data_IF_482490933625
#
_entry.id   IF_482490933625
#
_cell.length_a   1.000
_cell.length_b   1.000
_cell.length_c   1.000
_cell.angle_alpha   90.00
_cell.angle_beta   90.00
_cell.angle_gamma   90.00
#
_symmetry.space_group_name_H-M   'P 1'
#
loop_
_entity.id
_entity.type
_entity.pdbx_description
1 polymer ?
#
# COMPACT_ATOMS: atom_id res chain seq x y z
N UNK A 1 2.74 1.03 32.13
CA UNK A 1 1.89 2.20 32.21
C UNK A 1 1.65 2.31 30.88
N UNK A 2 2.55 2.60 29.94
CA UNK A 2 2.66 2.47 28.42
C UNK A 2 1.62 1.57 27.93
N UNK A 3 1.96 0.30 27.33
CA UNK A 3 0.92 -0.72 27.13
C UNK A 3 -0.84 -0.61 27.07
N UNK A 4 -0.90 -0.59 28.39
CA UNK A 4 -1.81 -0.17 29.47
C UNK A 4 -3.31 0.65 28.81
N UNK A 5 -2.44 2.13 28.63
CA UNK A 5 -3.06 2.95 28.47
C UNK A 5 -3.26 3.45 26.71
N UNK A 6 -2.52 2.65 25.71
CA UNK A 6 -2.02 2.14 24.59
C UNK A 6 -3.21 1.52 24.51
N UNK A 7 -3.54 0.22 24.99
CA UNK A 7 -4.71 -0.73 24.92
C UNK A 7 -5.90 0.25 24.85
N UNK A 8 -6.44 1.12 26.12
CA UNK A 8 -7.45 1.94 26.16
C UNK A 8 -7.79 2.99 25.37
N UNK A 9 -6.80 3.84 24.85
CA UNK A 9 -6.59 4.63 23.91
C UNK A 9 -7.43 4.38 22.68
N UNK A 10 -6.63 3.25 22.27
CA UNK A 10 -7.49 2.35 20.64
C UNK A 10 -8.43 1.86 21.10
N UNK A 11 -9.01 1.47 21.87
CA UNK A 11 -10.11 0.74 22.05
C UNK A 11 -11.67 2.20 22.37
N UNK A 12 -10.74 3.11 22.68
CA UNK A 12 -11.66 4.29 23.05
C UNK A 12 -12.41 4.61 21.46
N UNK A 13 -11.29 5.01 20.67
CA UNK A 13 -10.54 5.23 19.34
C UNK A 13 -11.87 3.95 17.90
N UNK A 14 -11.15 3.08 18.54
CA UNK A 14 -12.07 1.97 17.58
C UNK A 14 -13.70 1.95 17.80
N UNK A 15 -14.14 2.50 18.91
CA UNK A 15 -15.29 2.84 19.52
C UNK A 15 -16.21 3.57 19.29
N UNK A 16 -15.25 4.86 19.17
CA UNK A 16 -15.67 6.38 18.49
C UNK A 16 -15.89 6.19 17.12
N UNK A 17 -14.89 5.77 16.07
CA UNK A 17 -15.01 5.83 14.66
C UNK A 17 -16.09 4.70 14.44
N UNK A 18 -16.49 3.73 14.84
CA UNK A 18 -17.53 2.81 14.91
C UNK A 18 -19.07 3.96 14.99
N UNK A 19 -18.97 4.17 16.16
CA UNK A 19 -20.24 5.39 16.39
C UNK A 19 -20.46 6.00 15.38
N UNK A 20 -18.71 7.04 14.85
CA UNK A 20 -19.73 8.02 14.21
C UNK A 20 -20.01 7.47 12.67
N UNK A 21 -19.46 6.30 12.42
CA UNK A 21 -20.61 5.56 11.22
C UNK A 21 -21.84 5.25 11.32
N UNK A 22 -21.76 4.34 12.34
CA UNK A 22 -23.28 3.66 12.95
C UNK A 22 -24.28 5.06 12.67
N UNK A 23 -23.85 6.04 13.37
CA UNK A 23 -25.03 7.27 13.24
C UNK A 23 -25.71 7.44 11.99
N UNK A 24 -24.91 7.37 11.08
CA UNK A 24 -25.79 7.71 9.64
C UNK A 24 -26.14 6.12 9.12
N UNK A 25 -25.61 4.93 9.80
CA UNK A 25 -26.00 3.66 8.97
C UNK A 25 -27.43 3.51 9.83
N UNK A 26 -27.72 4.03 10.68
CA UNK A 26 -29.18 3.74 11.87
C UNK A 26 -30.10 4.31 11.21
N UNK A 27 -29.89 5.69 10.89
CA UNK A 27 -31.08 6.48 10.30
C UNK A 27 -31.75 5.83 9.25
N UNK A 28 -33.22 6.07 9.45
CA UNK A 28 -34.56 4.96 8.66
C UNK A 28 -34.50 6.17 6.98
N UNK A 29 -34.00 7.61 7.31
CA UNK A 29 -34.20 8.36 6.15
C UNK A 29 -33.31 8.42 5.21
N UNK A 30 -33.57 8.97 4.46
CA UNK A 30 -32.73 9.13 3.10
C UNK A 30 -31.61 10.18 3.23
N UNK A 31 -30.23 10.00 3.37
CA UNK A 31 -29.15 10.50 3.76
C UNK A 31 -29.06 12.05 2.59
N UNK A 32 -28.91 13.30 3.14
CA UNK A 32 -28.32 13.95 2.18
C UNK A 32 -27.21 14.33 1.67
N UNK A 33 -27.06 14.39 0.00
CA UNK A 33 -25.81 14.34 -0.07
C UNK A 33 -24.47 14.64 0.24
N UNK A 34 -24.63 15.72 1.11
CA UNK A 34 -23.52 16.12 2.07
C UNK A 34 -23.58 15.25 3.37
N UNK A 35 -24.57 14.44 3.66
CA UNK A 35 -24.33 13.69 5.16
C UNK A 35 -23.99 12.54 4.40
N UNK A 36 -23.88 12.00 2.86
CA UNK A 36 -23.37 10.82 2.77
C UNK A 36 -21.95 11.09 2.34
N UNK A 37 -21.58 12.21 2.02
CA UNK A 37 -20.08 12.56 1.81
C UNK A 37 -19.14 12.54 3.35
N UNK A 38 -20.31 13.24 4.21
CA UNK A 38 -19.48 12.55 5.84
C UNK A 38 -19.36 11.13 6.27
N UNK A 39 -20.37 10.78 5.83
CA UNK A 39 -20.61 9.15 6.04
C UNK A 39 -19.09 8.56 5.18
N UNK A 40 -18.95 8.78 3.94
CA UNK A 40 -17.99 8.07 3.65
C UNK A 40 -16.04 8.22 4.33
N UNK A 41 -16.53 9.86 4.37
CA UNK A 41 -15.26 10.40 5.41
C UNK A 41 -14.77 9.30 6.42
N UNK A 42 -15.87 9.44 7.28
CA UNK A 42 -15.98 8.75 8.11
C UNK A 42 -15.77 6.97 8.12
N UNK A 43 -16.17 6.38 7.17
CA UNK A 43 -15.93 5.09 6.74
C UNK A 43 -14.31 4.82 5.97
N UNK A 44 -13.39 5.61 5.85
CA UNK A 44 -12.46 6.09 5.29
C UNK A 44 -11.53 5.67 6.40
N UNK A 45 -11.81 6.64 7.68
CA UNK A 45 -11.08 6.91 8.84
C UNK A 45 -11.40 5.66 9.77
N UNK A 46 -12.73 5.13 9.92
CA UNK A 46 -12.78 3.98 10.28
C UNK A 46 -11.50 2.35 10.00
N UNK A 47 -11.62 2.37 8.71
CA UNK A 47 -10.53 1.33 7.84
C UNK A 47 -9.26 1.97 8.06
N UNK A 48 -9.32 2.90 7.92
CA UNK A 48 -7.68 2.87 8.55
C UNK A 48 -7.19 2.65 9.71
N UNK A 49 -8.35 3.18 10.50
CA UNK A 49 -8.15 2.67 12.20
C UNK A 49 -8.20 1.35 12.12
N UNK A 50 -9.28 0.56 11.72
CA UNK A 50 -8.90 -0.91 11.79
C UNK A 50 -7.42 -1.90 11.07
N UNK A 51 -6.99 -1.06 10.15
CA UNK A 51 -5.47 -1.44 9.19
C UNK A 51 -4.35 -0.83 10.58
N UNK A 52 -4.28 0.00 11.38
CA UNK A 52 -3.20 0.24 12.38
C UNK A 52 -3.29 -0.64 13.25
N UNK A 53 -4.83 -0.77 13.90
CA UNK A 53 -4.81 -2.14 15.13
C UNK A 53 -4.03 -3.08 14.73
N UNK A 54 -4.46 -3.36 13.34
CA UNK A 54 -3.62 -4.64 13.04
C UNK A 54 -2.29 -5.14 12.64
N UNK A 55 -1.70 -3.86 12.45
CA UNK A 55 -0.35 -3.46 12.80
C UNK A 55 0.07 -3.28 14.04
N UNK A 56 -0.86 -3.20 15.16
CA UNK A 56 -0.59 -3.32 16.77
C UNK A 56 -0.55 -4.85 16.92
N UNK A 57 -0.85 -5.15 16.39
CA UNK A 57 -2.01 -6.57 16.71
C UNK A 57 -0.56 -7.53 16.28
N UNK A 58 0.33 -7.15 15.13
CA UNK A 58 1.36 -8.32 14.84
C UNK A 58 2.57 -8.03 15.60
N UNK A 59 3.07 -6.59 16.16
CA UNK A 59 3.63 -5.97 17.82
C UNK A 59 3.63 -6.67 18.86
N UNK A 60 2.30 -7.63 19.21
CA UNK A 60 1.57 -7.63 20.25
C UNK A 60 1.32 -6.98 21.35
N UNK A 61 0.99 -6.00 20.96
CA UNK A 61 1.42 -4.48 21.80
C UNK A 61 -0.66 -4.43 22.00
N UNK A 62 -1.37 -5.24 21.34
CA UNK A 62 -2.95 -5.23 21.47
C UNK A 62 -3.41 -6.45 22.08
N UNK A 63 -4.65 -7.02 22.61
CA UNK A 63 -4.88 -8.23 22.98
C UNK A 63 -5.95 -8.66 21.85
N UNK A 64 -5.95 -9.54 21.39
CA UNK A 64 -6.74 -10.27 20.49
C UNK A 64 -8.72 -10.24 20.37
N UNK A 65 -8.53 -10.12 21.23
CA UNK A 65 -10.28 -9.49 21.92
C UNK A 65 -10.69 -7.99 20.48
N UNK A 66 -9.76 -7.27 20.27
CA UNK A 66 -10.38 -5.97 20.13
C UNK A 66 -10.10 -6.47 18.43
N UNK A 67 -8.96 -7.49 17.90
CA UNK A 67 -9.15 -7.75 16.13
C UNK A 67 -10.52 -8.44 15.89
N UNK A 68 -10.81 -9.74 16.66
CA UNK A 68 -12.04 -9.94 17.06
C UNK A 68 -13.35 -9.45 16.72
N UNK A 69 -13.45 -8.03 17.39
CA UNK A 69 -14.06 -6.98 17.01
C UNK A 69 -13.89 -6.72 15.64
N UNK A 70 -12.86 -5.69 15.21
CA UNK A 70 -12.86 -5.54 14.20
C UNK A 70 -13.08 -6.70 12.91
N UNK A 71 -12.77 -7.40 12.80
CA UNK A 71 -13.09 -8.57 11.86
C UNK A 71 -14.55 -8.58 11.65
N UNK A 72 -15.32 -8.65 13.15
CA UNK A 72 -17.05 -8.83 13.33
C UNK A 72 -17.50 -7.63 12.29
N UNK A 73 -16.68 -6.15 12.71
CA UNK A 73 -17.12 -5.25 12.09
C UNK A 73 -17.12 -5.32 10.55
N UNK A 74 -16.39 -5.77 9.99
CA UNK A 74 -16.31 -6.03 8.43
C UNK A 74 -16.90 -6.71 7.64
N UNK A 75 -17.15 -7.77 8.73
CA UNK A 75 -17.75 -8.89 8.16
C UNK A 75 -19.44 -8.80 8.14
N UNK A 76 -19.37 -7.87 9.08
CA UNK A 76 -21.31 -7.40 9.39
C UNK A 76 -22.21 -6.81 7.97
N UNK A 77 -22.67 -7.39 7.54
CA UNK A 77 -23.82 -6.95 6.47
C UNK A 77 -24.75 -6.30 7.26
N UNK A 78 -24.63 -4.47 7.05
CA UNK A 78 -25.64 -3.25 7.10
C UNK A 78 -26.78 -3.17 6.76
N UNK A 79 -27.47 -2.99 7.46
CA UNK A 79 -29.43 -3.22 5.98
C UNK A 79 -29.04 -1.94 4.97
N UNK A 80 -28.50 -1.04 5.45
CA UNK A 80 -28.32 0.34 4.46
C UNK A 80 -27.01 -0.10 3.07
N UNK A 81 -26.42 -0.79 3.88
CA UNK A 81 -24.89 -0.96 2.78
C UNK A 81 -25.53 -2.27 1.50
N UNK A 82 -25.29 -1.82 0.54
CA UNK A 82 -25.44 -3.45 -0.18
C UNK A 82 -24.11 -4.02 -0.89
N UNK A 83 -24.24 -5.30 -0.91
CA UNK A 83 -23.31 -6.46 -1.26
C UNK A 83 -21.86 -5.52 -2.17
N UNK A 84 -22.60 -5.40 -3.56
CA UNK A 84 -21.63 -4.82 -3.79
C UNK A 84 -20.67 -3.32 -3.32
N UNK A 85 -21.42 -3.01 -2.60
CA UNK A 85 -20.48 -1.68 -1.89
C UNK A 85 -19.71 -1.57 -0.37
N UNK A 86 -19.83 -3.24 -0.15
CA UNK A 86 -18.64 -4.17 0.93
C UNK A 86 -17.19 -4.13 0.35
N UNK A 87 -16.94 -3.84 -0.95
CA UNK A 87 -15.55 -4.47 -0.95
C UNK A 87 -14.43 -3.63 -0.82
N UNK A 88 -14.00 -2.67 -0.04
CA UNK A 88 -13.28 -1.58 0.46
C UNK A 88 -13.31 -2.25 2.00
N UNK A 89 -14.34 -3.01 2.84
CA UNK A 89 -14.85 -3.37 4.12
C UNK A 89 -13.84 -5.08 3.68
N UNK A 90 -14.10 -5.63 2.63
CA UNK A 90 -13.69 -7.20 2.32
C UNK A 90 -12.47 -6.88 2.48
N UNK A 91 -11.51 -6.01 1.34
CA UNK A 91 -10.52 -5.49 1.00
C UNK A 91 -9.20 -5.60 2.84
N UNK A 92 -10.39 -4.79 3.02
CA UNK A 92 -9.18 -4.40 4.79
C UNK A 92 -9.68 -5.85 5.29
N UNK A 93 -10.37 -6.57 5.23
CA UNK A 93 -10.38 -7.76 6.46
C UNK A 93 -9.86 -9.00 5.87
N UNK A 94 -9.44 -8.68 4.31
CA UNK A 94 -8.14 -9.81 4.19
C UNK A 94 -7.30 -9.44 4.19
N UNK A 95 -6.43 -8.00 4.48
CA UNK A 95 -5.29 -7.50 4.96
C UNK A 95 -4.95 -7.70 6.13
N UNK A 96 -6.27 -7.92 7.29
CA UNK A 96 -6.01 -8.14 8.55
C UNK A 96 -6.14 -9.28 8.75
N UNK A 97 -6.89 -9.96 8.30
CA UNK A 97 -6.24 -11.74 8.14
C UNK A 97 -5.06 -12.50 7.73
N UNK A 98 -4.43 -11.34 6.51
CA UNK A 98 -2.86 -12.29 6.30
C UNK A 98 -2.28 -11.54 7.35
N UNK A 99 -2.32 -10.28 8.11
CA UNK A 99 -1.10 -9.90 9.18
C UNK A 99 -1.14 -10.36 10.08
N UNK A 100 -2.35 -11.09 10.43
CA UNK A 100 -2.76 -11.62 12.51
C UNK A 100 -3.61 -12.54 12.17
N UNK A 101 -3.71 -12.73 11.01
CA UNK A 101 -4.56 -14.41 11.30
C UNK A 101 -3.90 -15.86 11.77
N UNK A 102 -2.50 -15.76 11.37
CA UNK A 102 -1.95 -16.96 12.15
C UNK A 102 -2.04 -17.13 13.45
N UNK A 103 -1.83 -16.24 13.97
CA UNK A 103 -1.97 -15.83 15.54
C UNK A 103 -3.02 -16.04 16.24
N UNK A 104 -4.17 -15.65 15.08
CA UNK A 104 -5.83 -15.38 16.19
C UNK A 104 -6.39 -16.92 15.47
N UNK A 105 -5.90 -17.60 15.09
CA UNK A 105 -6.17 -18.85 14.47
C UNK A 105 -5.43 -20.07 15.34
N UNK A 106 -5.71 -19.96 16.80
CA UNK A 106 -5.45 -21.60 17.64
C UNK A 106 -6.72 -22.05 17.78
N UNK A 107 -6.07 -23.16 18.85
CA UNK A 107 -7.13 -24.42 19.22
C UNK A 107 -8.51 -23.78 19.69
N UNK A 108 -8.78 -22.79 20.88
CA UNK A 108 -9.52 -21.95 21.42
C UNK A 108 -10.01 -20.81 20.74
N UNK A 109 -9.43 -20.28 19.65
CA UNK A 109 -10.39 -19.38 18.84
C UNK A 109 -11.21 -19.89 17.80
N UNK A 110 -10.93 -21.27 17.15
CA UNK A 110 -10.44 -22.43 15.99
C UNK A 110 -12.21 -22.19 15.98
N UNK A 111 -13.39 -22.41 16.69
CA UNK A 111 -14.82 -22.02 16.15
C UNK A 111 -15.11 -20.55 15.50
N UNK A 112 -14.42 -19.47 16.36
CA UNK A 112 -14.53 -18.48 15.91
C UNK A 112 -14.21 -17.85 14.39
N UNK A 113 -12.93 -18.58 14.06
CA UNK A 113 -12.55 -18.19 13.00
C UNK A 113 -13.03 -19.07 11.96
N UNK A 114 -13.31 -20.28 12.29
CA UNK A 114 -14.42 -21.12 11.41
C UNK A 114 -15.82 -20.45 10.86
N UNK A 115 -15.97 -19.56 11.73
CA UNK A 115 -17.65 -18.97 11.17
C UNK A 115 -16.97 -17.43 10.36
N UNK A 116 -15.61 -16.54 10.99
CA UNK A 116 -15.59 -16.13 9.91
C UNK A 116 -15.09 -16.49 8.24
N UNK A 117 -14.39 -18.05 8.39
CA UNK A 117 -14.06 -18.36 7.13
C UNK A 117 -15.11 -18.69 6.34
N UNK A 118 -15.72 -19.59 7.13
CA UNK A 118 -17.34 -19.96 6.09
C UNK A 118 -18.11 -19.04 5.88
N UNK A 119 -18.35 -17.71 6.47
CA UNK A 119 -19.05 -16.43 5.85
C UNK A 119 -17.84 -15.69 4.57
N UNK A 120 -16.83 -16.03 4.82
CA UNK A 120 -15.63 -15.49 3.58
C UNK A 120 -16.05 -16.21 2.30
N UNK A 121 -16.16 -17.54 2.35
CA UNK A 121 -16.86 -18.51 1.86
C UNK A 121 -18.18 -18.54 0.84
N UNK A 122 -18.84 -17.88 1.97
CA UNK A 122 -20.40 -17.44 1.38
C UNK A 122 -20.19 -16.03 0.30
N UNK A 123 -19.54 -15.07 0.66
CA UNK A 123 -18.68 -14.59 -0.26
C UNK A 123 -18.54 -14.23 -1.06
N UNK A 124 -17.44 -15.18 -1.48
CA UNK A 124 -16.21 -15.25 -2.41
C UNK A 124 -17.33 -15.75 -3.54
N UNK A 125 -18.54 -16.45 -3.49
CA UNK A 125 -19.22 -17.12 -4.35
C UNK A 125 -20.34 -15.81 -4.83
N UNK A 126 -20.49 -15.07 -4.36
CA UNK A 126 -21.65 -14.02 -4.65
C UNK A 126 -21.32 -13.33 -5.93
N UNK A 127 -22.43 -13.04 -7.01
CA UNK A 127 -21.91 -12.55 -7.81
C UNK A 127 -22.21 -10.83 -8.13
N UNK A 128 -22.24 -10.49 -7.06
CA UNK A 128 -22.49 -8.79 -6.77
C UNK A 128 -21.12 -8.73 -5.88
N UNK A 129 -19.92 -9.43 -6.14
CA UNK A 129 -18.88 -8.84 -5.43
C UNK A 129 -17.79 -8.81 -6.92
N UNK A 130 -17.53 -7.68 -6.68
CA UNK A 130 -16.00 -7.52 -8.07
C UNK A 130 -15.14 -8.70 -7.98
N UNK A 131 -14.74 -9.14 -9.23
CA UNK A 131 -13.98 -10.38 -9.65
C UNK A 131 -12.70 -10.26 -8.48
N UNK A 132 -12.49 -9.13 -8.51
CA UNK A 132 -10.98 -8.74 -7.53
C UNK A 132 -11.30 -9.20 -6.28
N UNK A 133 -12.03 -8.73 -5.54
CA UNK A 133 -12.77 -8.73 -4.23
C UNK A 133 -12.91 -10.27 -4.05
N UNK A 134 -13.35 -11.65 -4.54
CA UNK A 134 -13.65 -12.29 -4.73
C UNK A 134 -12.54 -13.56 -4.79
N UNK A 135 -11.66 -13.10 -5.83
CA UNK A 135 -10.24 -13.87 -5.89
C UNK A 135 -9.30 -13.35 -4.30
N UNK A 136 -9.78 -11.92 -3.88
CA UNK A 136 -8.75 -11.35 -2.48
C UNK A 136 -9.17 -12.26 -1.56
N UNK A 137 -10.50 -12.82 -1.42
CA UNK A 137 -11.20 -13.43 -0.20
C UNK A 137 -10.65 -14.99 -0.82
N UNK A 138 -10.70 -15.22 -2.01
CA UNK A 138 -10.46 -16.81 -1.97
C UNK A 138 -8.90 -17.31 -1.57
N UNK A 139 -7.73 -15.98 -2.37
CA UNK A 139 -6.56 -16.52 -1.53
C UNK A 139 -6.48 -15.90 -0.15
N UNK A 140 -7.31 -15.49 0.56
CA UNK A 140 -7.08 -15.71 1.65
C UNK A 140 -7.44 -17.13 2.32
N UNK A 141 -8.56 -17.51 1.64
CA UNK A 141 -9.53 -18.64 2.86
C UNK A 141 -8.20 -19.90 2.20
N UNK A 142 -7.32 -20.06 0.83
CA UNK A 142 -6.50 -21.02 0.64
C UNK A 142 -5.16 -20.58 1.11
N UNK A 143 -4.58 -19.41 2.27
CA UNK A 143 -3.69 -18.87 2.99
C UNK A 143 -3.99 -20.08 4.25
N UNK A 144 -5.66 -20.13 5.05
CA UNK A 144 -6.33 -20.60 5.98
C UNK A 144 -6.04 -22.44 5.92
N UNK A 145 -5.94 -23.13 5.07
CA UNK A 145 -6.08 -24.12 4.42
C UNK A 145 -4.68 -24.50 4.16
N UNK A 146 -3.72 -24.02 3.55
CA UNK A 146 -2.57 -23.89 3.66
C UNK A 146 -2.02 -23.94 5.01
N UNK A 147 -2.54 -24.21 6.51
CA UNK A 147 -2.03 -23.32 7.38
C UNK A 147 -1.27 -22.32 7.85
N UNK A 148 -1.74 -21.09 6.90
CA UNK A 148 -0.95 -19.97 6.98
C UNK A 148 0.60 -19.80 6.58
N UNK A 149 0.78 -20.80 5.41
CA UNK A 149 1.75 -21.01 4.84
C UNK A 149 1.79 -19.86 3.55
N UNK A 150 2.46 -18.83 3.24
CA UNK A 150 2.72 -17.82 2.36
C UNK A 150 2.90 -18.97 1.04
N UNK A 151 2.21 -19.13 -0.35
CA UNK A 151 2.73 -19.58 -1.68
C UNK A 151 4.30 -19.04 -1.56
N UNK A 152 5.16 -20.14 -2.61
CA UNK A 152 6.30 -19.43 -3.30
C UNK A 152 6.61 -18.07 -3.73
N UNK A 153 5.39 -18.19 -4.39
CA UNK A 153 5.22 -16.96 -5.35
C UNK A 153 5.25 -15.43 -4.94
N UNK A 154 5.17 -15.78 -3.50
CA UNK A 154 4.91 -14.26 -2.83
C UNK A 154 6.40 -14.07 -2.26
N UNK A 155 6.80 -15.33 -1.67
CA UNK A 155 8.22 -14.57 -1.58
C UNK A 155 9.46 -14.82 -2.71
N UNK A 156 8.56 -14.58 -3.90
CA UNK A 156 9.77 -15.13 -5.09
C UNK A 156 9.52 -13.83 -5.61
N UNK A 157 8.53 -12.94 -5.70
CA UNK A 157 8.11 -11.90 -6.50
C UNK A 157 9.12 -10.85 -6.41
N UNK A 158 10.31 -11.29 -5.98
CA UNK A 158 11.38 -10.05 -5.77
C UNK A 158 11.97 -9.83 -7.49
N UNK A 159 12.09 -9.04 -8.41
CA UNK A 159 12.43 -8.82 -9.14
C UNK A 159 14.34 -10.03 -9.36
N UNK A 160 14.14 -10.92 -9.52
CA UNK A 160 15.11 -11.90 -10.01
C UNK A 160 16.36 -11.41 -11.21
N UNK A 161 17.46 -11.46 -11.05
CA UNK A 161 18.25 -10.95 -11.85
C UNK A 161 18.01 -12.43 -13.38
N UNK A 162 18.18 -12.40 -14.33
CA UNK A 162 18.26 -13.10 -15.61
C UNK A 162 19.18 -14.70 -15.21
N UNK A 163 20.51 -14.60 -14.41
CA UNK A 163 20.67 -14.99 -13.99
C UNK A 163 20.47 -16.32 -13.15
N UNK A 164 20.22 -15.78 -11.95
CA UNK A 164 19.10 -16.31 -11.00
C UNK A 164 17.71 -17.51 -11.73
N UNK A 165 17.13 -16.81 -12.94
CA UNK A 165 16.20 -17.60 -13.52
C UNK A 165 17.14 -18.96 -13.89
N UNK A 166 17.85 -18.47 -14.95
CA UNK A 166 18.31 -19.74 -15.58
C UNK A 166 18.98 -20.65 -14.52
N UNK A 167 19.23 -20.23 -13.47
CA UNK A 167 19.88 -21.28 -12.14
C UNK A 167 18.60 -21.95 -11.89
N UNK A 168 17.90 -21.25 -11.66
CA UNK A 168 16.61 -21.81 -10.82
C UNK A 168 15.89 -22.82 -12.45
N UNK A 169 15.60 -22.35 -13.84
CA UNK A 169 15.03 -23.01 -14.48
C UNK A 169 16.32 -24.44 -14.78
N UNK A 170 17.28 -24.47 -14.65
CA UNK A 170 18.41 -25.67 -14.12
C UNK A 170 18.01 -26.42 -13.91
N UNK A 171 17.12 -26.04 -12.01
CA UNK A 171 17.09 -26.89 -11.02
C UNK A 171 16.08 -27.73 -10.95
N UNK A 172 15.16 -26.79 -11.09
CA UNK A 172 13.79 -27.54 -11.26
C UNK A 172 13.17 -27.92 -12.16
N UNK A 173 13.62 -27.54 -13.78
CA UNK A 173 13.32 -28.08 -14.57
C UNK A 173 14.42 -29.40 -15.78
N UNK A 174 15.52 -29.05 -14.77
CA UNK A 174 16.54 -29.46 -15.75
C UNK A 174 16.71 -29.07 -17.26
N UNK A 175 16.25 -27.74 -17.32
CA UNK A 175 16.23 -26.55 -19.08
C UNK A 175 17.66 -26.41 -18.79
N UNK A 176 18.54 -26.11 -19.46
CA UNK A 176 19.22 -25.15 -20.01
C UNK A 176 19.07 -23.95 -20.38
N UNK A 177 18.84 -22.95 -19.74
CA UNK A 177 18.92 -21.77 -21.06
C UNK A 177 20.11 -20.75 -20.76
N UNK A 178 20.62 -20.61 -22.45
CA UNK A 178 21.87 -20.64 -22.17
C UNK A 178 21.66 -18.58 -21.99
N UNK A 179 23.06 -18.25 -21.76
CA UNK A 179 23.43 -16.86 -21.81
C UNK A 179 22.71 -16.50 -23.31
N UNK A 180 22.78 -15.50 -23.77
CA UNK A 180 22.75 -15.03 -25.01
C UNK A 180 24.15 -14.56 -24.97
N UNK A 181 25.21 -15.63 -25.37
CA UNK A 181 26.99 -15.05 -26.17
C UNK A 181 26.46 -13.90 -26.71
N UNK A 182 27.16 -13.49 -26.62
CA UNK A 182 27.65 -11.99 -27.38
C UNK A 182 28.68 -12.37 -28.64
N UNK A 183 27.90 -13.86 -29.21
CA UNK A 183 28.95 -13.96 -29.97
C UNK A 183 27.75 -14.17 -31.26
N UNK A 184 28.24 -13.66 -32.32
CA UNK A 184 27.20 -13.00 -33.80
C UNK A 184 27.37 -14.49 -34.83
N UNK A 185 26.26 -15.27 -34.24
CA UNK A 185 25.94 -16.20 -35.19
C UNK A 185 24.91 -15.57 -35.66
N UNK A 186 25.20 -15.46 -36.69
CA UNK A 186 23.98 -15.10 -38.29
C UNK A 186 22.71 -16.16 -38.00
N UNK A 187 21.65 -15.25 -37.94
CA UNK A 187 20.55 -16.35 -38.08
C UNK A 187 20.37 -16.66 -39.39
N UNK A 188 21.23 -17.34 -40.02
CA UNK A 188 20.56 -18.34 -41.60
C UNK A 188 19.18 -19.24 -41.84
N UNK A 189 18.49 -18.73 -40.86
CA UNK A 189 16.99 -19.56 -40.76
C UNK A 189 15.43 -18.80 -41.82
N UNK A 190 16.34 -17.20 -42.26
CA UNK A 190 15.53 -16.89 -43.79
C UNK A 190 16.09 -16.36 -44.66
N UNK A 191 17.17 -17.45 -45.02
CA UNK A 191 18.15 -17.38 -46.21
C UNK A 191 17.28 -18.37 -47.54
N UNK A 192 16.15 -18.86 -47.75
CA UNK A 192 15.82 -19.82 -48.57
C UNK A 192 15.03 -18.85 -49.53
N UNK A 193 15.25 -18.25 -50.67
CA UNK A 193 14.43 -17.42 -51.45
C UNK A 193 15.14 -17.21 -52.50
N UNK A 194 14.72 -17.66 -54.17
CA UNK A 194 15.72 -17.52 -54.71
C UNK A 194 15.51 -16.30 -55.41
N UNK A 195 15.39 -15.33 -55.08
CA UNK A 195 15.29 -13.91 -56.08
C UNK A 195 16.31 -12.92 -55.18
N UNK A 196 17.55 -12.42 -55.17
CA UNK A 196 17.94 -10.89 -55.44
C UNK A 196 19.69 -10.74 -55.52
N UNK A 197 20.30 -9.93 -55.71
CA UNK A 197 21.79 -9.99 -56.40
C UNK A 197 22.39 -9.59 -55.30
N UNK A 198 23.81 -9.67 -55.32
CA UNK A 198 25.25 -9.72 -54.04
C UNK A 198 25.45 -7.89 -54.18
N UNK A 199 25.72 -7.74 -52.67
CA UNK A 199 26.40 -6.51 -53.00
C UNK A 199 27.44 -6.69 -51.40
N UNK A 200 28.73 -6.38 -51.00
CA UNK A 200 29.49 -5.64 -50.54
C UNK A 200 30.12 -6.44 -49.47
N UNK A 201 31.24 -6.94 -48.97
CA UNK A 201 31.82 -7.10 -47.93
C UNK A 201 32.37 -5.92 -47.68
N UNK A 202 32.56 -5.31 -46.17
CA UNK A 202 33.15 -4.90 -45.51
C UNK A 202 34.01 -4.87 -44.43
N UNK A 203 35.33 -5.41 -44.40
CA UNK A 203 36.39 -5.81 -43.65
C UNK A 203 36.45 -4.43 -42.49
N UNK A 204 36.65 -5.05 -41.35
CA UNK A 204 37.02 -4.52 -40.19
C UNK A 204 37.49 -5.38 -38.91
N UNK A 205 38.96 -5.48 -39.02
CA UNK A 205 39.41 -6.31 -37.96
C UNK A 205 39.26 -6.39 -36.37
N UNK A 206 40.12 -6.97 -35.28
CA UNK A 206 39.83 -7.01 -34.08
C UNK A 206 39.99 -6.22 -33.14
N UNK A 207 39.84 -5.18 -32.27
CA UNK A 207 40.06 -5.04 -30.59
C UNK A 207 39.51 -3.98 -30.51
N UNK A 208 38.39 -4.34 -29.24
CA UNK A 208 39.32 -4.83 -27.95
C UNK A 208 38.39 -2.94 -26.92
N UNK A 209 37.85 -3.35 -25.83
CA UNK A 209 37.86 -2.43 -24.93
C UNK A 209 37.19 -2.01 -24.28
N UNK A 210 36.30 -1.78 -23.03
CA UNK A 210 35.12 -1.72 -22.35
C UNK A 210 35.06 0.01 -22.08
N UNK A 211 35.40 0.47 -22.55
CA UNK A 211 35.43 2.14 -22.55
C UNK A 211 33.99 2.78 -22.98
N UNK A 212 33.32 2.51 -24.23
CA UNK A 212 32.13 3.22 -24.55
C UNK A 212 30.70 3.28 -23.97
N UNK A 213 30.99 2.42 -23.02
CA UNK A 213 29.91 2.44 -21.86
C UNK A 213 29.12 3.76 -20.62
N UNK A 214 30.53 4.63 -20.49
CA UNK A 214 30.54 5.83 -19.74
C UNK A 214 30.78 7.07 -20.34
N UNK A 215 31.01 6.84 -21.52
CA UNK A 215 30.95 8.24 -22.47
C UNK A 215 29.73 9.29 -23.00
N UNK A 216 29.79 10.20 -21.98
CA UNK A 216 28.64 11.53 -21.83
C UNK A 216 28.77 11.91 -23.67
N UNK A 217 27.51 11.79 -24.21
CA UNK A 217 27.41 12.84 -25.34
C UNK A 217 27.34 14.17 -24.90
N UNK A 218 27.92 14.57 -25.67
CA UNK A 218 28.17 16.21 -25.73
C UNK A 218 26.58 16.83 -26.70
N UNK A 219 26.21 17.49 -25.54
CA UNK A 219 24.54 18.08 -26.14
C UNK A 219 23.52 17.32 -25.88
N UNK A 220 23.18 16.38 -25.15
CA UNK A 220 22.03 15.96 -24.62
C UNK A 220 21.73 16.09 -23.30
N UNK A 221 20.89 17.79 -23.03
CA UNK A 221 20.35 17.88 -22.10
C UNK A 221 18.75 17.09 -21.66
N UNK A 222 18.96 16.27 -20.56
CA UNK A 222 17.58 15.57 -20.01
C UNK A 222 16.67 17.24 -20.16
N UNK A 223 15.75 16.75 -21.05
CA UNK A 223 13.81 16.87 -20.44
C UNK A 223 13.47 18.56 -21.84
N UNK A 224 13.29 18.10 -22.56
CA UNK A 224 12.30 18.50 -23.69
C UNK A 224 12.04 17.80 -24.59
N UNK A 225 10.89 17.07 -24.04
CA UNK A 225 9.55 16.35 -24.94
C UNK A 225 8.57 17.38 -24.61
N UNK A 226 7.45 17.42 -25.68
CA UNK A 226 6.48 17.97 -25.52
C UNK A 226 5.27 17.61 -24.88
N UNK A 227 4.93 18.10 -23.43
CA UNK A 227 3.88 17.51 -22.71
C UNK A 227 3.78 17.04 -21.03
N UNK A 228 5.47 17.69 -20.74
CA UNK A 228 5.62 17.21 -19.47
C UNK A 228 4.71 18.70 -18.69
N UNK A 229 4.58 18.52 -17.86
CA UNK A 229 3.77 19.42 -16.73
C UNK A 229 5.04 19.86 -15.81
N UNK A 230 5.17 20.65 -15.39
CA UNK A 230 6.30 21.27 -14.59
C UNK A 230 5.64 21.29 -12.91
N UNK A 231 5.35 20.64 -12.42
CA UNK A 231 5.19 20.25 -10.92
C UNK A 231 5.76 21.16 -10.05
N UNK A 232 5.86 22.52 -9.33
CA UNK A 232 5.94 23.49 -8.66
C UNK A 232 6.52 22.93 -7.41
N UNK A 233 6.58 21.85 -6.72
CA UNK A 233 6.66 21.28 -5.71
C UNK A 233 6.96 19.80 -5.49
N UNK A 234 8.31 19.90 -5.76
CA UNK A 234 8.93 18.66 -4.91
C UNK A 234 10.83 19.34 -4.42
N UNK A 235 10.73 19.16 -2.71
CA UNK A 235 12.06 19.41 -2.20
C UNK A 235 13.14 18.25 -2.30
N UNK A 236 13.83 18.18 -3.03
CA UNK A 236 15.00 17.35 -3.09
C UNK A 236 16.68 17.88 -2.33
N UNK A 237 16.47 17.76 -1.22
CA UNK A 237 17.44 18.07 -0.33
C UNK A 237 19.20 17.95 -1.21
N UNK A 238 19.91 18.86 -1.31
CA UNK A 238 21.60 19.43 -0.50
C UNK A 238 22.41 18.28 -1.61
N UNK A 239 23.06 19.82 -2.71
CA UNK A 239 24.52 19.19 -2.41
C UNK A 239 25.05 20.93 -2.97
N UNK A 240 25.91 21.61 -1.88
CA UNK A 240 27.04 22.33 -1.75
C UNK A 240 27.91 22.97 -2.94
N UNK A 241 27.82 24.39 -3.15
CA UNK A 241 28.48 24.63 -3.80
C UNK A 241 29.07 26.05 -3.24
N UNK A 242 29.71 26.38 -2.23
CA UNK A 242 30.59 27.22 -2.26
C UNK A 242 31.14 29.20 -2.59
N UNK A 243 30.05 29.46 -1.23
CA UNK A 243 30.63 30.79 -0.96
C UNK A 243 31.61 32.08 -1.61
N UNK A 244 30.57 33.31 -1.40
CA UNK A 244 31.35 34.88 -2.02
C UNK A 244 30.60 35.41 -3.09
N UNK A 245 30.20 36.90 -3.10
CA UNK A 245 30.76 38.18 -2.43
C UNK A 245 29.42 38.82 -2.15
N UNK A 246 29.10 39.65 -1.02
CA UNK A 246 29.03 41.20 -0.47
C UNK A 246 27.50 41.50 -1.72
N UNK A 247 26.84 42.58 -1.12
CA UNK A 247 26.94 43.56 -0.28
C UNK A 247 25.22 44.28 -0.23
N UNK A 248 25.00 44.75 1.01
CA UNK A 248 23.88 45.96 1.54
C UNK A 248 22.60 45.60 2.13
N UNK A 249 23.08 45.95 3.08
CA UNK A 249 22.05 46.67 4.03
C UNK A 249 21.32 46.08 5.26
N UNK A 250 21.75 45.97 6.74
CA UNK A 250 21.13 46.28 7.84
C UNK A 250 20.06 47.30 8.14
N UNK A 251 19.45 47.19 9.03
CA UNK A 251 19.44 46.63 10.49
C UNK A 251 18.76 47.44 11.95
N UNK A 252 17.95 47.06 12.11
CA UNK A 252 17.17 47.44 13.59
C UNK A 252 16.54 46.76 14.34
N UNK A 253 16.95 46.65 15.66
CA UNK A 253 16.05 45.71 16.37
C UNK A 253 15.35 46.17 17.83
N UNK A 254 14.74 46.40 18.50
CA UNK A 254 13.96 46.82 19.70
C UNK A 254 12.86 46.94 19.55
N UNK A 255 11.99 47.51 20.78
CA UNK A 255 11.37 46.28 21.40
C UNK A 255 10.09 46.15 22.10
N UNK A 256 9.43 45.26 22.64
CA UNK A 256 7.51 44.98 22.56
C UNK A 256 7.04 45.96 23.76
N UNK A 257 5.23 46.33 23.59
CA UNK A 257 4.81 47.01 24.08
C UNK A 257 3.97 45.92 25.03
N UNK A 258 3.91 46.27 26.18
CA UNK A 258 2.44 46.05 27.28
C UNK A 258 1.98 47.11 27.37
N UNK A 259 0.54 46.77 27.52
CA UNK A 259 -0.18 47.84 28.56
C UNK A 259 -1.88 47.51 27.66
N UNK A 260 -3.11 47.65 28.64
CA UNK A 260 -3.52 47.40 29.57
C UNK A 260 -5.03 47.15 30.08
N UNK A 261 -5.57 46.57 30.84
CA UNK A 261 -7.11 46.62 31.50
C UNK A 261 -8.13 45.80 30.72
N UNK A 262 -8.97 45.20 31.61
CA UNK A 262 -9.35 45.31 33.04
C UNK A 262 -10.46 44.68 33.12
N UNK A 263 -10.45 43.66 34.40
CA UNK A 263 -11.56 42.98 34.80
C UNK A 263 -12.98 43.59 35.05
N UNK A 264 -14.02 42.59 35.05
CA UNK A 264 -15.38 42.27 36.10
C UNK A 264 -15.80 41.34 36.06
N UNK A 265 -16.08 40.23 36.74
CA UNK A 265 -16.58 40.58 38.45
C UNK A 265 -17.91 40.13 38.63
N UNK A 266 -18.45 38.86 39.04
CA UNK A 266 -19.37 38.78 39.59
C UNK A 266 -19.59 36.90 39.98
N UNK A 267 -19.81 36.53 40.97
CA UNK A 267 -20.32 35.84 41.79
C UNK A 267 -22.13 35.95 41.68
N UNK A 268 -22.60 34.68 42.24
CA UNK A 268 -24.15 34.33 42.52
C UNK A 268 -24.39 33.30 43.08
N UNK A 269 -23.98 33.17 44.76
CA UNK A 269 -25.05 32.78 45.33
C UNK A 269 -25.51 30.67 45.27
N UNK A 270 -25.32 30.39 46.70
CA UNK A 270 -25.79 29.31 47.46
C UNK A 270 -27.52 28.80 47.56
N UNK A 271 -28.22 27.59 47.55
CA UNK A 271 -28.98 27.00 48.29
C UNK A 271 -30.55 27.57 48.28
N UNK A 272 -31.22 26.84 49.29
CA UNK A 272 -31.47 26.09 49.81
C UNK A 272 -31.35 24.70 50.69
#
# INVERSE_FOLDING_TARGET
>A
TFRRLLISKLQDEFENRTRNVDVYDKRENPLLPEEEEQRAIAKIKMLGNIKFIGELGKLDLIHESILHKCIKTLLEKKKRVQLKDMGEDLECLCQIMRTVGPRLDHERAKSLMDQYFARMCSLMLSKELPARIRFLLQDTVELREHHWVPRKAFLDNGPKTINQIRQDAVKDLGVFIPAPMAQGMRSDFFLEGPFMPPRMKMDRDPLGGLADMFGQMPGSGIGTGPGVIQDRFSPTMGRHRSNQLFNGHGGHIMPPTQSQFGEIGRQVHEKP
#
